data_IF_993249549969
#
_entry.id   IF_993249549969
#
_cell.length_a   1.000
_cell.length_b   1.000
_cell.length_c   1.000
_cell.angle_alpha   90.00
_cell.angle_beta   90.00
_cell.angle_gamma   90.00
#
_symmetry.space_group_name_H-M   'P 1'
#
loop_
_entity.id
_entity.type
_entity.pdbx_description
1 polymer ?
#
# COMPACT_ATOMS: atom_id res chain seq x y z
N UNK A 1 25.35 -1.52 -14.71
CA UNK A 1 24.89 -1.29 -13.45
C UNK A 1 23.89 -2.02 -12.61
N UNK A 2 23.76 -3.01 -11.83
CA UNK A 2 22.79 -3.86 -11.12
C UNK A 2 21.38 -2.82 -10.65
N UNK A 3 20.59 -2.60 -11.21
CA UNK A 3 19.29 -2.16 -10.80
C UNK A 3 19.32 -2.66 -9.35
N UNK A 4 18.80 -1.55 -8.68
CA UNK A 4 19.22 -2.14 -6.82
C UNK A 4 17.61 -1.54 -6.72
N UNK A 5 17.17 -2.46 -6.22
CA UNK A 5 15.92 -2.24 -5.38
C UNK A 5 15.54 -1.82 -4.25
N UNK A 6 14.54 -1.03 -3.57
CA UNK A 6 14.45 -0.84 -2.48
C UNK A 6 13.13 -1.46 -1.92
N UNK A 7 12.86 -1.85 -0.34
CA UNK A 7 11.50 -2.20 0.01
C UNK A 7 11.08 -0.61 0.52
N UNK A 8 9.63 -0.74 0.10
CA UNK A 8 9.13 0.68 0.29
C UNK A 8 7.97 0.22 0.56
N UNK A 9 6.85 1.24 1.57
CA UNK A 9 5.36 0.56 1.67
C UNK A 9 4.78 1.81 1.70
N UNK A 10 3.26 1.64 1.65
CA UNK A 10 2.35 2.44 1.26
C UNK A 10 1.46 1.96 2.48
N UNK A 11 0.58 3.32 2.80
CA UNK A 11 -0.35 3.21 3.96
C UNK A 11 -1.72 4.06 3.15
N UNK A 12 -2.65 2.67 3.38
CA UNK A 12 -4.34 3.41 3.40
C UNK A 12 -5.45 2.95 4.53
N UNK A 13 -6.09 3.83 5.16
CA UNK A 13 -6.77 4.11 5.58
C UNK A 13 -8.27 3.96 5.72
N UNK A 14 -8.97 3.42 6.58
CA UNK A 14 -10.39 3.52 6.44
C UNK A 14 -11.24 3.76 7.80
N UNK A 15 -12.10 5.06 7.94
CA UNK A 15 -13.26 4.76 9.21
C UNK A 15 -14.12 3.79 9.03
N UNK A 16 -14.47 2.80 10.08
CA UNK A 16 -15.40 1.56 9.87
C UNK A 16 -16.24 2.13 11.07
N UNK A 17 -17.84 1.75 11.00
CA UNK A 17 -18.62 1.59 12.59
C UNK A 17 -17.56 0.21 13.50
N UNK A 18 -17.85 0.70 14.97
CA UNK A 18 -17.44 -0.45 15.48
C UNK A 18 -17.71 -1.49 15.57
N UNK A 19 -17.47 -2.88 15.99
CA UNK A 19 -18.29 -3.69 15.94
C UNK A 19 -18.18 -4.39 14.27
N UNK A 20 -17.28 -3.83 13.41
CA UNK A 20 -16.77 -4.15 11.93
C UNK A 20 -16.10 -5.81 11.96
N UNK A 21 -16.42 -6.65 11.39
CA UNK A 21 -15.51 -7.81 11.73
C UNK A 21 -14.62 -7.62 11.23
N UNK A 22 -13.47 -7.69 11.98
CA UNK A 22 -11.57 -7.62 10.92
C UNK A 22 -11.30 -8.39 10.07
N UNK A 23 -12.30 -9.60 9.56
CA UNK A 23 -12.10 -10.67 8.29
C UNK A 23 -12.82 -9.35 7.23
N UNK A 24 -13.34 -8.48 7.40
CA UNK A 24 -13.55 -7.86 6.14
C UNK A 24 -13.12 -6.41 5.82
N UNK A 25 -12.30 -5.60 6.94
CA UNK A 25 -10.75 -5.32 6.84
C UNK A 25 -10.08 -5.63 5.90
N UNK A 26 -9.35 -7.27 6.42
CA UNK A 26 -8.02 -7.75 6.58
C UNK A 26 -8.81 -8.20 5.11
N UNK A 27 -10.15 -9.38 4.24
CA UNK A 27 -10.38 -8.79 3.05
C UNK A 27 -10.28 -7.65 1.95
N UNK A 28 -10.64 -6.42 2.49
CA UNK A 28 -10.24 -5.21 1.75
C UNK A 28 -8.92 -5.10 1.35
N UNK A 29 -8.05 -5.07 3.00
CA UNK A 29 -6.69 -5.11 2.85
C UNK A 29 -5.64 -6.06 1.37
N UNK A 30 -6.41 -6.88 1.55
CA UNK A 30 -5.63 -8.10 0.19
C UNK A 30 -6.30 -7.46 -1.08
N UNK A 31 -7.47 -6.99 -1.15
CA UNK A 31 -8.13 -6.68 -2.57
C UNK A 31 -6.91 -5.43 -2.65
N UNK A 32 -6.61 -4.46 -1.71
CA UNK A 32 -5.53 -3.27 -2.31
C UNK A 32 -4.28 -3.60 -2.66
N UNK A 33 -3.57 -4.91 -1.91
CA UNK A 33 -2.39 -5.53 -2.49
C UNK A 33 -2.65 -5.87 -3.41
N UNK A 34 -3.59 -6.89 -4.13
CA UNK A 34 -3.93 -7.51 -4.99
C UNK A 34 -3.72 -6.12 -6.34
N UNK A 35 -4.92 -5.28 -6.44
CA UNK A 35 -4.67 -4.26 -6.99
C UNK A 35 -2.97 -3.38 -7.40
N UNK A 36 -2.64 -3.28 -6.54
CA UNK A 36 -1.51 -2.56 -6.32
C UNK A 36 -0.29 -3.41 -7.19
N UNK A 37 -0.67 -4.75 -7.07
CA UNK A 37 0.30 -5.83 -7.15
C UNK A 37 0.49 -5.96 -9.26
N UNK A 38 -1.31 -5.90 -9.51
CA UNK A 38 -2.00 -5.89 -10.48
C UNK A 38 -1.41 -4.81 -11.39
N UNK A 39 -1.71 -3.50 -11.01
CA UNK A 39 -1.38 -2.24 -11.44
C UNK A 39 0.05 -2.52 -11.58
N UNK A 40 1.04 -2.81 -11.34
CA UNK A 40 2.59 -3.18 -10.87
C UNK A 40 2.93 -3.87 -12.14
N UNK A 41 1.87 -4.84 -12.30
CA UNK A 41 2.11 -6.01 -12.69
C UNK A 41 2.40 -5.23 -14.59
N UNK A 42 0.91 -4.92 -14.73
CA UNK A 42 1.10 -4.21 -16.07
C UNK A 42 1.41 -3.14 -16.80
N UNK A 43 2.53 -2.28 -15.86
CA UNK A 43 3.04 -1.52 -15.67
C UNK A 43 4.60 -1.70 -15.47
N UNK A 44 4.92 -2.66 -16.20
CA UNK A 44 6.46 -3.24 -16.64
C UNK A 44 7.25 -3.76 -14.92
N UNK A 45 6.25 -3.55 -14.13
CA UNK A 45 6.73 -3.98 -12.33
C UNK A 45 7.23 -3.18 -12.06
N UNK A 46 6.78 -1.75 -12.20
CA UNK A 46 7.17 -0.67 -11.93
C UNK A 46 7.56 -0.36 -10.12
N UNK A 47 6.53 -1.05 -9.25
CA UNK A 47 6.95 -1.08 -7.84
C UNK A 47 7.67 -2.46 -7.66
N UNK A 48 7.98 -3.34 -8.66
CA UNK A 48 8.30 -4.79 -8.15
C UNK A 48 7.10 -5.78 -8.24
N UNK A 49 7.18 -7.49 -8.25
CA UNK A 49 6.24 -8.28 -8.23
C UNK A 49 5.86 -8.64 -6.84
N UNK A 50 7.17 -8.53 -5.62
CA UNK A 50 6.48 -9.15 -4.49
C UNK A 50 5.94 -7.94 -3.83
N UNK A 51 4.76 -8.40 -3.10
CA UNK A 51 3.60 -7.46 -2.41
C UNK A 51 3.96 -8.64 -0.76
N UNK A 52 3.47 -7.61 0.04
CA UNK A 52 2.87 -8.25 1.55
C UNK A 52 1.71 -7.13 1.46
N UNK A 53 0.91 -7.34 2.49
CA UNK A 53 0.01 -6.22 3.54
C UNK A 53 -0.28 -7.29 4.41
N UNK A 54 -0.46 -5.94 5.70
CA UNK A 54 -1.04 -6.02 6.81
C UNK A 54 -2.11 -4.87 7.07
N UNK A 55 -3.23 -5.52 7.81
CA UNK A 55 -4.28 -4.91 8.38
C UNK A 55 -3.94 -4.64 9.78
N UNK A 56 -4.01 -3.16 10.58
CA UNK A 56 -3.80 -2.70 11.98
C UNK A 56 -5.10 -1.94 11.86
N UNK A 57 -6.21 -2.61 13.26
CA UNK A 57 -7.17 -1.29 13.25
C UNK A 57 -7.17 -0.95 14.71
N UNK A 58 -7.49 0.55 14.89
CA UNK A 58 -6.89 0.89 16.73
C UNK A 58 -8.29 0.32 17.21
N UNK A 59 -7.88 0.49 18.35
CA UNK A 59 -9.85 0.50 19.55
C UNK A 59 -10.93 1.71 19.26
N UNK A 60 -11.72 1.15 19.20
CA UNK A 60 -13.25 2.07 18.85
C UNK A 60 -12.64 3.49 19.82
N UNK A 61 -13.22 4.34 18.81
CA UNK A 61 -13.01 5.77 19.39
C UNK A 61 -14.39 6.12 20.18
N UNK A 62 -14.78 7.25 20.75
CA UNK A 62 -15.81 7.63 21.60
C UNK A 62 -16.78 8.23 20.26
N UNK A 63 -16.74 8.64 18.96
CA UNK A 63 -17.55 8.74 18.13
C UNK A 63 -18.38 7.47 17.61
N UNK A 64 -17.84 6.29 18.27
CA UNK A 64 -18.13 4.77 17.47
C UNK A 64 -17.42 4.55 16.26
N UNK A 65 -16.60 4.81 16.02
CA UNK A 65 -15.68 4.18 14.62
C UNK A 65 -14.58 3.59 15.21
N UNK A 66 -13.87 3.32 14.45
CA UNK A 66 -12.70 2.47 14.47
C UNK A 66 -11.94 2.49 13.19
N UNK A 67 -10.68 3.03 13.31
CA UNK A 67 -9.74 3.53 12.40
C UNK A 67 -8.59 2.54 11.82
N UNK A 68 -9.03 2.01 10.59
CA UNK A 68 -7.99 0.73 10.38
C UNK A 68 -7.14 1.04 9.44
N UNK A 69 -5.38 0.45 9.14
CA UNK A 69 -5.03 1.03 8.49
C UNK A 69 -4.76 -0.15 7.93
N UNK A 70 -4.47 -0.70 6.10
CA UNK A 70 -3.25 -1.41 5.52
C UNK A 70 -2.32 -0.69 5.24
N UNK A 71 -1.35 -1.01 5.50
CA UNK A 71 -0.08 -1.18 5.04
C UNK A 71 0.16 -2.17 3.81
N UNK A 72 0.67 -1.70 2.44
CA UNK A 72 1.14 -2.92 1.91
C UNK A 72 2.80 -2.34 1.40
N UNK A 73 3.42 -3.44 1.49
CA UNK A 73 4.67 -3.31 1.08
C UNK A 73 4.94 -4.05 0.01
N UNK A 74 6.23 -3.16 -0.68
CA UNK A 74 7.13 -3.77 -2.00
C UNK A 74 8.19 -3.92 -1.69
N UNK A 75 8.63 -5.19 -1.50
CA UNK A 75 9.95 -5.98 -1.35
C UNK A 75 10.97 -5.35 -2.52
N UNK A 76 10.56 -5.42 -3.59
CA UNK A 76 11.27 -5.09 -4.72
C UNK A 76 11.21 -3.75 -5.62
N UNK A 77 10.94 -2.60 -4.44
CA UNK A 77 10.29 -1.52 -6.00
C UNK A 77 11.74 -0.71 -6.44
N UNK A 78 11.18 -0.19 -7.87
CA UNK A 78 12.46 -0.27 -8.49
C UNK A 78 12.44 1.64 -8.94
N UNK A 79 13.07 2.33 -8.02
CA UNK A 79 13.43 3.83 -8.19
C UNK A 79 13.81 4.69 -8.77
N UNK A 80 13.96 3.88 -10.10
CA UNK A 80 14.43 4.28 -11.25
C UNK A 80 13.57 4.07 -12.41
N UNK A 81 12.14 3.23 -12.46
CA UNK A 81 11.40 3.36 -12.71
C UNK A 81 10.23 4.90 -12.76
N UNK A 82 9.87 5.26 -14.02
CA UNK A 82 8.72 6.24 -14.11
C UNK A 82 7.29 5.87 -13.80
N UNK A 83 6.90 5.96 -12.60
CA UNK A 83 5.73 5.99 -12.20
C UNK A 83 4.80 7.30 -12.33
N UNK A 84 3.92 6.80 -13.25
CA UNK A 84 3.22 7.89 -13.84
C UNK A 84 1.86 9.04 -13.06
N UNK A 85 1.79 8.19 -11.62
CA UNK A 85 1.82 9.07 -10.32
C UNK A 85 0.07 8.54 -10.19
N UNK A 86 -0.63 8.84 -9.01
CA UNK A 86 -1.49 8.42 -8.51
C UNK A 86 -2.95 8.37 -9.03
N UNK A 87 -3.21 9.54 -10.13
CA UNK A 87 -4.26 9.60 -11.38
C UNK A 87 -4.18 8.66 -12.55
N UNK A 88 -3.32 7.74 -12.39
CA UNK A 88 -2.96 6.21 -12.85
C UNK A 88 -3.33 5.06 -12.27
N UNK A 89 -3.55 5.02 -11.12
CA UNK A 89 -3.27 4.34 -9.91
C UNK A 89 -5.09 3.65 -9.90
N UNK A 90 -5.03 2.30 -9.88
CA UNK A 90 -6.41 1.64 -9.85
C UNK A 90 -7.34 2.30 -8.33
N UNK A 91 -8.62 2.17 -8.76
CA UNK A 91 -9.27 2.87 -8.05
C UNK A 91 -9.58 1.37 -6.59
N UNK A 92 -9.09 2.33 -5.33
CA UNK A 92 -9.24 1.00 -4.09
C UNK A 92 -10.75 0.80 -3.42
N UNK A 93 -10.73 -0.21 -2.77
CA UNK A 93 -12.17 -0.35 -2.34
C UNK A 93 -12.88 1.08 -1.55
N UNK A 94 -14.07 0.68 -1.82
CA UNK A 94 -14.54 2.27 -1.51
C UNK A 94 -14.64 2.78 0.23
N UNK A 95 -13.86 3.81 0.98
CA UNK A 95 -13.76 4.43 1.83
C UNK A 95 -12.26 4.25 2.34
N UNK A 96 -11.35 3.21 1.75
CA UNK A 96 -10.12 3.35 1.79
C UNK A 96 -9.57 4.67 0.93
N UNK A 97 -8.22 5.44 1.96
CA UNK A 97 -7.60 6.78 1.73
C UNK A 97 -6.03 6.87 2.17
N UNK A 98 -5.35 7.25 1.15
CA UNK A 98 -4.29 7.11 1.52
C UNK A 98 -3.72 7.96 2.78
N UNK A 99 -2.90 7.52 3.87
CA UNK A 99 -2.41 8.58 4.81
C UNK A 99 -2.09 9.51 4.70
N UNK A 100 -1.05 9.34 3.71
CA UNK A 100 -0.23 10.35 3.54
C UNK A 100 0.20 10.84 1.62
N UNK A 101 -0.41 10.96 0.99
CA UNK A 101 -0.27 10.71 -0.37
C UNK A 101 0.63 11.96 -1.19
N UNK A 102 0.71 13.00 -0.58
CA UNK A 102 1.94 14.30 -0.23
C UNK A 102 3.27 13.99 0.13
N UNK A 103 3.60 12.61 0.61
CA UNK A 103 5.09 12.70 0.66
C UNK A 103 6.09 13.45 0.10
N UNK A 104 6.00 13.93 -0.97
CA UNK A 104 7.15 13.62 -2.14
C UNK A 104 7.39 12.59 -3.21
N UNK A 105 7.06 11.31 -2.51
CA UNK A 105 6.80 9.86 -3.34
C UNK A 105 5.64 9.28 -3.03
N UNK A 106 4.20 9.85 -3.96
CA UNK A 106 3.33 9.70 -3.92
C UNK A 106 2.42 8.58 -2.56
N UNK A 107 3.20 8.88 -1.65
CA UNK A 107 2.77 7.87 -0.04
C UNK A 107 3.69 7.03 -0.22
N UNK A 108 5.11 6.61 -0.82
CA UNK A 108 5.76 5.44 -0.38
C UNK A 108 6.40 6.40 0.17
N UNK A 109 6.94 5.25 1.40
CA UNK A 109 8.07 5.36 2.45
C UNK A 109 8.98 3.88 2.26
N UNK A 110 9.99 4.89 2.05
CA UNK A 110 11.26 3.84 2.55
C UNK A 110 11.18 3.12 4.15
N UNK A 111 11.48 1.49 3.66
CA UNK A 111 11.75 1.28 5.19
C UNK A 111 13.19 1.07 5.90
N UNK A 112 13.59 1.71 5.41
CA UNK A 112 15.03 2.07 5.72
C UNK A 112 16.37 0.56 5.36
N UNK A 113 15.42 0.00 5.02
CA UNK A 113 16.35 -1.38 4.30
C UNK A 113 17.60 -0.92 3.17
N UNK A 114 18.89 -1.31 3.26
CA UNK A 114 19.81 -1.23 2.38
C UNK A 114 18.99 -1.84 0.62
N UNK A 115 19.89 -1.80 -0.46
CA UNK A 115 19.69 -2.12 -1.80
C UNK A 115 19.57 -3.40 -1.65
N UNK A 116 18.23 -4.06 -2.14
CA UNK A 116 18.02 -5.33 -2.86
C UNK A 116 18.04 -5.68 -3.66
N UNK A 117 18.29 -7.19 -4.49
CA UNK A 117 18.26 -7.43 -5.67
C UNK A 117 16.88 -7.51 -6.05
N UNK A 118 16.76 -7.35 -7.42
CA UNK A 118 15.81 -6.97 -8.30
C UNK A 118 14.93 -8.38 -8.76
N UNK A 119 15.85 -9.47 -8.84
CA UNK A 119 15.23 -10.39 -9.00
C UNK A 119 14.99 -11.50 -8.40
#
# INVERSE_FOLDING_TARGET
MTEACRQKFIEWQTAQPCGTQKAVMDADCWKIEAAMKDYSLAHSRVWGASFTADNVCFPCDSTGQVLCTCTVRAWRYREWMYEPGSASWPQMPAGWERVDPFNGENGWYDTGHGNVRCD
#
